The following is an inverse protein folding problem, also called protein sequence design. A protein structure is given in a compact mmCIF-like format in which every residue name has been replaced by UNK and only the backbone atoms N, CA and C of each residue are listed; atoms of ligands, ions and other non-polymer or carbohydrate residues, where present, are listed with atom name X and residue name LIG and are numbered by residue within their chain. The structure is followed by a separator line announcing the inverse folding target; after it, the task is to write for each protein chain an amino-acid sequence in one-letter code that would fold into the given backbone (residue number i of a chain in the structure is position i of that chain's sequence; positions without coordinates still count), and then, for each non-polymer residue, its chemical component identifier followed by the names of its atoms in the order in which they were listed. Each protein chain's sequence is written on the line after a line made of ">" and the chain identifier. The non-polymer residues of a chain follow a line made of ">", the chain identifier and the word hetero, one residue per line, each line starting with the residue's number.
data_IF_809911779073
#
_entry.id   IF_809911779073
#
_cell.length_a   1.000
_cell.length_b   1.000
_cell.length_c   1.000
_cell.angle_alpha   90.00
_cell.angle_beta   90.00
_cell.angle_gamma   90.00
#
_symmetry.space_group_name_H-M   'P 1'
#
loop_
_entity.id
_entity.type
_entity.pdbx_description
1 polymer ?
#
# COMPACT_ATOMS: atom_id res chain seq x y z
N UNK A 1 -10.55 -46.09 -36.39
CA UNK A 1 -10.19 -45.09 -36.33
C UNK A 1 -10.62 -44.22 -35.17
N UNK A 2 -10.07 -43.74 -33.97
CA UNK A 2 -9.66 -42.66 -32.70
C UNK A 2 -9.96 -41.81 -33.06
N UNK A 3 -10.60 -40.42 -33.23
CA UNK A 3 -10.69 -39.88 -33.11
C UNK A 3 -9.62 -39.12 -31.92
N UNK A 4 -8.97 -38.01 -32.05
CA UNK A 4 -7.93 -37.77 -30.71
C UNK A 4 -8.68 -37.03 -30.01
N UNK A 5 -9.20 -36.98 -28.25
CA UNK A 5 -9.74 -35.94 -27.55
C UNK A 5 -8.97 -34.91 -27.25
N UNK A 6 -9.31 -33.78 -28.05
CA UNK A 6 -8.59 -32.60 -27.45
C UNK A 6 -8.52 -32.17 -25.78
N UNK A 7 -7.84 -31.68 -25.25
CA UNK A 7 -7.38 -31.62 -23.68
C UNK A 7 -7.88 -30.09 -23.71
N UNK A 8 -8.27 -29.04 -24.84
CA UNK A 8 -8.35 -27.94 -24.31
C UNK A 8 -7.19 -27.02 -23.66
N UNK A 9 -6.18 -27.67 -24.35
CA UNK A 9 -4.64 -26.72 -24.22
C UNK A 9 -4.35 -26.15 -25.53
N UNK A 10 -4.93 -24.80 -25.43
CA UNK A 10 -4.69 -23.85 -26.55
C UNK A 10 -3.31 -24.27 -27.33
N UNK A 11 -3.03 -24.69 -28.64
CA UNK A 11 -2.39 -24.73 -29.55
C UNK A 11 -1.68 -23.54 -30.11
N UNK A 12 -0.59 -22.99 -29.34
CA UNK A 12 0.09 -21.66 -29.23
C UNK A 12 0.81 -21.31 -28.11
N UNK A 13 1.51 -20.63 -28.37
CA UNK A 13 2.25 -20.03 -27.57
C UNK A 13 1.28 -19.60 -26.33
N UNK A 14 1.50 -18.99 -25.06
CA UNK A 14 0.63 -18.36 -24.06
C UNK A 14 0.51 -16.84 -24.84
N UNK A 15 -0.33 -15.96 -24.63
CA UNK A 15 -0.67 -14.89 -25.03
C UNK A 15 0.16 -14.19 -24.04
N UNK A 16 1.60 -13.03 -25.17
CA UNK A 16 2.51 -12.26 -24.83
C UNK A 16 1.51 -11.23 -23.61
N UNK A 17 1.90 -11.55 -22.52
CA UNK A 17 1.35 -10.47 -21.43
C UNK A 17 1.94 -9.13 -21.55
N UNK A 18 0.71 -7.99 -21.60
CA UNK A 18 1.06 -6.73 -21.58
C UNK A 18 2.49 -6.15 -21.00
N UNK A 19 3.21 -5.66 -21.62
CA UNK A 19 4.99 -4.95 -21.29
C UNK A 19 4.26 -4.36 -19.96
N UNK A 20 4.66 -4.89 -18.77
CA UNK A 20 4.58 -3.62 -17.44
C UNK A 20 5.25 -2.57 -17.41
N UNK A 21 4.46 -1.67 -16.90
CA UNK A 21 4.55 -0.11 -17.22
C UNK A 21 6.00 0.38 -16.40
N UNK A 22 6.43 0.99 -16.78
CA UNK A 22 8.00 1.72 -15.98
C UNK A 22 7.39 2.38 -14.51
N UNK A 23 7.83 1.88 -13.77
CA UNK A 23 7.81 2.52 -12.30
C UNK A 23 8.87 3.25 -11.57
N UNK A 24 9.24 3.96 -10.78
CA UNK A 24 10.13 3.94 -9.58
C UNK A 24 10.38 2.48 -8.59
N UNK A 25 11.62 2.57 -8.07
CA UNK A 25 11.61 1.19 -7.51
C UNK A 25 11.81 1.56 -6.18
N UNK A 26 11.36 0.54 -5.29
CA UNK A 26 11.07 1.10 -3.62
C UNK A 26 11.87 -0.09 -3.11
N UNK A 27 12.14 -0.06 -1.40
CA UNK A 27 12.65 -1.23 -1.14
C UNK A 27 11.57 -1.03 0.01
N UNK A 28 11.08 -2.52 0.63
CA UNK A 28 10.27 -2.59 1.91
C UNK A 28 10.66 -3.92 2.34
N UNK A 29 11.74 -3.80 3.28
CA UNK A 29 13.15 -4.30 3.72
C UNK A 29 14.19 -5.19 2.74
N UNK A 30 13.68 -6.20 2.74
CA UNK A 30 14.27 -7.14 1.60
C UNK A 30 13.33 -7.42 0.07
N UNK A 31 12.15 -7.22 0.12
CA UNK A 31 11.37 -7.14 -0.94
C UNK A 31 11.01 -5.63 -1.87
N UNK A 32 12.10 -5.93 -3.08
CA UNK A 32 11.38 -4.90 -3.89
C UNK A 32 9.88 -4.74 -4.76
N UNK A 33 10.09 -3.02 -5.17
CA UNK A 33 8.57 -3.40 -5.75
C UNK A 33 8.69 -2.17 -6.70
N UNK A 34 8.60 -2.33 -7.66
CA UNK A 34 8.25 -2.08 -8.46
C UNK A 34 8.28 -2.45 -10.23
N UNK A 35 8.37 -1.70 -11.12
CA UNK A 35 8.94 -2.62 -12.90
C UNK A 35 9.51 -3.18 -12.48
N UNK A 36 11.14 -2.92 -12.12
CA UNK A 36 12.06 -3.85 -12.12
C UNK A 36 12.21 -5.47 -11.19
N UNK A 37 11.28 -5.54 -10.48
CA UNK A 37 11.05 -6.56 -9.53
C UNK A 37 10.18 -7.14 -9.46
N UNK A 38 10.07 -8.65 -9.18
CA UNK A 38 8.74 -9.58 -9.33
C UNK A 38 7.60 -8.72 -8.45
N UNK A 39 6.48 -9.43 -8.98
CA UNK A 39 5.36 -8.40 -8.20
C UNK A 39 5.17 -9.46 -7.07
N UNK A 40 5.40 -8.83 -6.00
CA UNK A 40 4.76 -8.34 -4.59
C UNK A 40 3.26 -8.71 -3.65
N UNK A 41 3.44 -10.23 -3.22
CA UNK A 41 2.30 -10.30 -2.36
C UNK A 41 1.81 -9.73 -1.44
N UNK A 42 1.04 -8.83 -1.12
CA UNK A 42 0.59 -8.56 0.66
C UNK A 42 -0.60 -8.95 0.93
N UNK A 43 -0.62 -9.17 2.24
CA UNK A 43 -1.61 -9.28 2.86
C UNK A 43 -1.70 -8.94 4.17
N UNK A 44 -3.12 -9.06 5.34
CA UNK A 44 -2.73 -8.14 6.17
C UNK A 44 -3.86 -8.70 7.65
N UNK A 45 -2.87 -8.60 8.70
CA UNK A 45 -3.72 -9.44 9.89
C UNK A 45 -4.70 -8.83 10.41
N UNK A 46 -5.95 -9.49 10.66
CA UNK A 46 -7.02 -9.41 11.40
C UNK A 46 -7.15 -9.75 12.48
N UNK A 47 -6.02 -10.33 13.53
CA UNK A 47 -5.31 -9.76 15.15
C UNK A 47 -5.59 -8.45 15.43
N UNK A 48 -5.76 -8.26 16.98
CA UNK A 48 -5.81 -7.08 17.54
C UNK A 48 -3.91 -6.81 17.19
N UNK A 49 -3.16 -5.54 16.75
CA UNK A 49 -1.55 -5.76 16.83
C UNK A 49 -1.35 -6.19 18.51
N UNK A 50 -1.95 -5.68 19.21
CA UNK A 50 -1.43 -5.80 20.46
C UNK A 50 -1.61 -7.36 21.16
N UNK A 51 -2.21 -7.84 19.98
CA UNK A 51 -1.59 -9.12 20.65
C UNK A 51 -0.70 -10.30 19.86
N UNK A 52 0.45 -9.83 20.55
CA UNK A 52 1.89 -10.05 20.04
C UNK A 52 1.77 -11.79 19.34
N UNK A 53 1.28 -12.39 20.13
CA UNK A 53 1.15 -13.73 19.74
C UNK A 53 0.53 -14.42 18.86
N UNK A 54 -0.49 -13.97 18.97
CA UNK A 54 -1.20 -14.31 18.12
C UNK A 54 -1.20 -13.62 16.61
N UNK A 55 -1.36 -12.01 16.52
CA UNK A 55 -0.41 -11.46 15.60
C UNK A 55 0.77 -12.31 14.70
N UNK A 56 1.61 -12.75 15.80
CA UNK A 56 2.77 -13.54 15.19
C UNK A 56 2.78 -14.62 14.32
N UNK A 57 1.64 -15.18 15.10
CA UNK A 57 1.23 -16.72 14.82
C UNK A 57 0.60 -16.79 13.32
N UNK A 58 -0.50 -15.17 13.11
CA UNK A 58 -0.92 -15.17 11.55
C UNK A 58 -0.45 -14.90 11.06
N UNK A 59 1.28 -14.15 10.94
CA UNK A 59 1.64 -13.46 10.22
C UNK A 59 2.52 -15.12 9.57
N UNK A 60 3.07 -15.44 10.44
CA UNK A 60 3.38 -17.35 9.79
C UNK A 60 2.88 -17.66 9.16
N UNK A 61 1.42 -17.71 9.19
CA UNK A 61 0.48 -18.55 7.88
C UNK A 61 0.70 -17.99 7.02
N UNK A 62 0.33 -16.67 6.87
CA UNK A 62 0.45 -15.82 6.08
C UNK A 62 1.74 -16.09 5.28
N UNK A 63 2.89 -16.00 5.42
CA UNK A 63 4.29 -16.88 5.16
C UNK A 63 4.37 -17.55 4.39
N UNK A 64 3.84 -18.60 5.12
CA UNK A 64 3.41 -20.16 4.71
C UNK A 64 2.65 -20.36 3.48
N UNK A 65 1.51 -19.39 3.41
CA UNK A 65 0.65 -19.35 2.21
C UNK A 65 1.04 -18.34 1.01
N UNK A 66 3.16 -18.17 0.95
CA UNK A 66 3.20 -17.29 0.30
C UNK A 66 3.50 -15.85 0.40
N UNK A 67 2.92 -15.13 1.28
CA UNK A 67 2.99 -13.55 1.30
C UNK A 67 4.32 -13.21 2.32
N UNK A 68 4.64 -12.05 0.85
CA UNK A 68 6.11 -11.77 0.73
C UNK A 68 6.08 -10.30 1.45
N UNK A 69 4.87 -9.58 2.09
CA UNK A 69 4.82 -8.56 2.68
C UNK A 69 3.73 -8.62 3.76
N UNK A 70 3.70 -8.24 5.08
CA UNK A 70 2.38 -8.12 6.00
C UNK A 70 2.17 -6.67 6.44
N UNK A 71 1.10 -6.61 6.59
CA UNK A 71 0.42 -5.02 7.10
C UNK A 71 -0.08 -5.36 8.62
N UNK A 72 -0.15 -4.64 9.02
CA UNK A 72 -0.60 -4.73 10.81
C UNK A 72 -0.84 -3.22 10.88
N UNK A 73 -2.43 -3.69 11.56
CA UNK A 73 -3.19 -2.40 11.90
C UNK A 73 -2.39 -1.25 13.04
N UNK A 74 -2.75 -0.08 13.33
CA UNK A 74 -1.99 0.64 15.01
C UNK A 74 -3.07 2.00 14.27
N UNK A 75 -4.36 1.06 15.20
CA UNK A 75 -5.02 2.57 15.51
C UNK A 75 -5.08 3.02 16.47
N UNK A 76 -4.60 2.44 18.09
CA UNK A 76 -4.07 2.94 19.07
C UNK A 76 -2.74 2.72 19.96
N UNK A 77 -2.64 3.69 21.23
CA UNK A 77 -0.90 3.36 21.63
C UNK A 77 -0.72 2.20 21.88
N UNK A 78 -1.20 1.10 22.46
CA UNK A 78 -1.22 -0.22 22.90
C UNK A 78 -0.64 -0.79 21.57
N UNK A 79 -1.28 -0.54 20.40
CA UNK A 79 -0.49 -1.30 19.15
C UNK A 79 0.43 -0.74 18.93
N UNK A 80 0.95 0.69 19.10
CA UNK A 80 2.04 1.19 18.44
C UNK A 80 3.28 0.49 19.06
N UNK A 81 3.13 0.52 20.71
CA UNK A 81 4.13 -0.29 21.86
C UNK A 81 4.29 -1.74 21.42
N UNK A 82 2.80 -2.50 20.90
CA UNK A 82 3.39 -3.61 19.70
C UNK A 82 4.59 -4.23 19.03
N UNK A 83 5.03 -2.92 17.64
CA UNK A 83 5.23 -2.84 16.59
C UNK A 83 6.97 -3.15 16.96
N UNK A 84 7.61 -2.95 17.75
CA UNK A 84 9.15 -3.50 18.11
C UNK A 84 8.98 -5.12 17.85
N UNK A 85 8.16 -5.18 18.51
CA UNK A 85 8.26 -6.40 18.86
C UNK A 85 7.85 -7.88 17.78
N UNK A 86 6.83 -6.88 17.06
CA UNK A 86 6.63 -7.31 15.49
C UNK A 86 7.47 -7.73 14.64
N UNK A 87 7.82 -6.10 14.38
CA UNK A 87 9.27 -6.05 13.42
C UNK A 87 10.24 -6.93 13.70
N UNK A 88 9.95 -6.92 14.88
CA UNK A 88 11.91 -7.81 15.23
C UNK A 88 11.86 -9.23 15.00
N UNK A 89 10.51 -9.83 14.98
CA UNK A 89 10.25 -11.42 15.37
C UNK A 89 9.49 -11.85 14.32
N UNK A 90 8.60 -10.87 13.26
CA UNK A 90 8.28 -11.39 12.13
C UNK A 90 9.11 -11.40 10.63
N UNK A 91 9.49 -13.05 10.20
CA UNK A 91 9.81 -13.52 9.21
C UNK A 91 10.02 -12.93 7.67
N UNK A 92 8.82 -12.01 7.60
CA UNK A 92 8.75 -10.94 6.66
C UNK A 92 8.46 -9.85 6.96
N UNK A 93 8.94 -8.61 5.87
CA UNK A 93 8.80 -7.15 6.56
C UNK A 93 7.20 -6.38 6.62
N UNK A 94 7.58 -5.95 7.54
CA UNK A 94 5.64 -5.45 8.36
C UNK A 94 5.66 -3.45 7.93
N UNK A 95 4.58 -3.83 7.09
CA UNK A 95 3.92 -2.08 6.91
C UNK A 95 3.19 -1.81 8.35
N UNK A 96 3.26 -1.00 8.88
CA UNK A 96 2.06 0.00 9.73
C UNK A 96 1.41 0.43 9.22
N UNK A 97 -0.09 0.24 9.46
CA UNK A 97 -1.31 0.93 8.80
C UNK A 97 -1.80 1.98 9.66
N UNK A 98 -1.40 3.19 9.59
CA UNK A 98 -1.76 4.37 10.17
C UNK A 98 -2.80 4.92 9.76
N UNK A 99 -3.80 5.00 10.76
CA UNK A 99 -5.46 6.15 10.05
C UNK A 99 -5.65 7.46 10.82
N UNK A 100 -5.31 7.46 11.72
CA UNK A 100 -5.89 8.90 12.45
C UNK A 100 -4.93 9.96 13.37
N UNK A 101 -3.36 8.88 13.36
CA UNK A 101 -3.03 9.44 14.75
C UNK A 101 -1.49 9.78 13.71
N UNK A 102 -0.95 10.97 13.48
CA UNK A 102 0.57 10.96 12.85
C UNK A 102 1.35 10.69 14.14
N UNK A 103 1.60 10.72 15.20
CA UNK A 103 2.45 10.35 15.86
C UNK A 103 3.21 8.47 16.44
N UNK A 104 1.83 7.81 15.39
CA UNK A 104 2.52 6.54 15.24
C UNK A 104 2.91 5.96 14.15
N UNK A 105 3.55 7.34 13.29
CA UNK A 105 4.36 6.84 11.78
C UNK A 105 5.44 7.06 12.84
N UNK A 106 5.72 7.53 13.63
CA UNK A 106 7.06 8.27 14.51
C UNK A 106 7.50 6.50 14.55
N UNK A 107 6.75 5.99 15.88
CA UNK A 107 6.83 5.50 16.89
C UNK A 107 7.20 3.58 15.48
N UNK A 108 6.26 3.72 14.79
CA UNK A 108 6.42 2.73 13.55
C UNK A 108 8.26 2.75 12.99
N UNK A 109 8.18 3.64 12.16
CA UNK A 109 9.67 3.92 12.61
C UNK A 109 10.36 3.36 13.00
N UNK A 110 10.58 3.82 13.93
CA UNK A 110 11.43 3.66 15.10
C UNK A 110 11.41 1.77 15.71
N UNK A 111 10.07 1.38 15.70
CA UNK A 111 9.79 0.06 16.10
C UNK A 111 10.61 -0.52 14.96
N UNK A 112 10.91 0.22 13.49
CA UNK A 112 12.02 -1.04 12.89
C UNK A 112 10.67 -1.54 11.39
N UNK A 113 9.58 -1.11 11.29
CA UNK A 113 8.62 -0.89 10.36
C UNK A 113 8.99 -0.97 9.08
N UNK A 114 9.13 -1.86 8.12
CA UNK A 114 9.94 -1.70 6.49
C UNK A 114 9.04 -1.09 5.50
N UNK A 115 8.11 -0.26 5.76
CA UNK A 115 7.15 0.58 5.25
C UNK A 115 5.97 1.40 6.42
N UNK A 116 5.61 2.37 5.57
CA UNK A 116 4.30 2.80 6.49
C UNK A 116 3.21 3.11 5.30
N UNK A 117 2.03 2.89 5.91
CA UNK A 117 0.87 3.36 4.84
C UNK A 117 0.17 3.84 6.07
N UNK A 118 -0.11 5.19 4.98
CA UNK A 118 -1.77 6.61 6.01
C UNK A 118 -2.37 6.47 4.52
N UNK A 119 -3.35 7.25 5.41
CA UNK A 119 -4.51 7.45 4.94
C UNK A 119 -4.80 9.00 4.96
N UNK A 120 -4.46 9.86 4.20
CA UNK A 120 -4.15 11.20 4.36
C UNK A 120 -5.95 11.82 5.13
N UNK A 121 -6.76 11.21 3.97
CA UNK A 121 -8.38 11.42 4.08
C UNK A 121 -8.99 11.72 5.34
N UNK A 122 -8.30 10.04 6.27
CA UNK A 122 -8.46 10.33 7.69
C UNK A 122 -7.77 11.17 8.32
N UNK A 123 -6.60 11.33 8.36
CA UNK A 123 -5.64 12.34 9.23
C UNK A 123 -5.84 13.79 9.30
N UNK A 124 -6.98 14.11 9.69
CA UNK A 124 -7.01 16.04 9.52
C UNK A 124 -6.11 16.98 9.69
N UNK A 125 -5.15 16.64 10.65
CA UNK A 125 -3.82 17.47 10.58
C UNK A 125 -2.38 17.48 10.17
N UNK A 126 -2.60 16.10 9.14
CA UNK A 126 -1.54 15.31 7.97
C UNK A 126 -0.81 16.31 7.43
N UNK A 127 -1.41 17.63 6.53
CA UNK A 127 -1.20 18.34 6.06
C UNK A 127 0.49 19.14 6.63
N UNK A 128 0.44 19.63 8.05
CA UNK A 128 0.81 20.56 8.45
C UNK A 128 2.14 19.50 9.28
N UNK A 129 2.08 17.77 8.80
CA UNK A 129 3.08 17.52 9.47
C UNK A 129 3.70 16.44 8.37
N UNK A 130 3.42 17.00 6.89
CA UNK A 130 4.25 16.29 6.06
C UNK A 130 5.82 16.23 5.77
N UNK A 131 5.72 17.31 6.20
CA UNK A 131 7.85 18.00 6.32
C UNK A 131 8.22 16.78 7.11
N UNK A 132 7.91 17.00 8.36
CA UNK A 132 8.42 15.79 9.61
C UNK A 132 8.20 14.50 8.92
N UNK A 133 7.52 13.90 8.73
CA UNK A 133 7.54 12.69 8.04
C UNK A 133 8.35 12.44 6.92
N UNK A 134 8.17 13.27 5.72
CA UNK A 134 9.22 13.19 5.20
C UNK A 134 10.53 13.07 5.42
N UNK A 135 10.95 13.68 6.49
CA UNK A 135 12.12 13.58 6.91
C UNK A 135 12.41 12.33 7.66
N UNK A 136 11.69 11.94 8.57
CA UNK A 136 11.54 10.53 9.19
C UNK A 136 11.67 9.52 8.54
N UNK A 137 10.35 9.29 7.88
CA UNK A 137 11.19 7.90 6.15
C UNK A 137 12.11 8.46 5.67
N UNK A 138 12.72 9.52 5.56
CA UNK A 138 13.61 8.96 4.23
C UNK A 138 15.18 8.97 4.99
N UNK A 139 14.83 9.58 6.39
CA UNK A 139 16.21 9.06 7.50
C UNK A 139 16.65 7.62 7.50
N UNK A 140 14.95 7.54 7.84
CA UNK A 140 15.21 5.53 8.00
C UNK A 140 15.08 5.00 6.65
N UNK A 141 15.01 5.30 5.23
CA UNK A 141 15.19 5.17 3.75
C UNK A 141 14.32 3.81 3.57
N UNK A 142 13.12 4.10 4.41
CA UNK A 142 11.49 3.24 4.74
C UNK A 142 10.49 3.93 3.27
N UNK A 143 9.98 3.42 2.52
CA UNK A 143 8.58 4.00 1.63
C UNK A 143 7.38 4.49 2.38
N UNK A 144 6.72 4.96 1.77
CA UNK A 144 4.83 4.93 2.54
C UNK A 144 4.22 5.01 1.05
N UNK A 145 3.30 3.88 1.88
CA UNK A 145 2.16 3.84 0.29
C UNK A 145 0.55 4.96 1.36
N UNK A 146 0.46 5.58 -0.10
CA UNK A 146 -0.51 6.57 0.47
C UNK A 146 -1.62 5.71 -0.24
N UNK A 147 -2.66 5.81 0.73
CA UNK A 147 -4.04 5.20 0.08
C UNK A 147 -4.78 5.52 0.31
N UNK A 148 -5.51 5.78 -0.86
CA UNK A 148 -6.73 6.53 -0.90
C UNK A 148 -8.04 5.62 -1.22
N UNK A 149 -8.78 5.73 -0.50
CA UNK A 149 -10.20 4.78 -0.19
C UNK A 149 -11.31 6.04 -0.82
N UNK A 150 -12.33 5.53 -1.58
CA UNK A 150 -13.60 6.11 -2.03
C UNK A 150 -14.35 6.50 -0.56
N UNK A 151 -14.79 5.68 0.43
CA UNK A 151 -15.26 6.11 1.55
C UNK A 151 -14.66 7.16 2.96
N UNK A 152 -13.02 7.77 2.65
CA UNK A 152 -12.74 8.30 2.99
C UNK A 152 -12.02 9.22 2.27
N UNK A 153 -12.84 9.67 0.96
CA UNK A 153 -12.43 10.98 0.57
C UNK A 153 -11.95 11.80 0.86
N UNK A 154 -11.41 13.20 0.84
CA UNK A 154 -11.27 14.16 1.17
C UNK A 154 -12.56 15.13 0.72
N UNK A 155 -12.95 16.16 1.53
CA UNK A 155 -13.99 16.29 2.07
C UNK A 155 -14.20 17.51 0.69
N UNK A 156 -13.01 18.28 0.03
CA UNK A 156 -12.74 19.29 -0.68
C UNK A 156 -13.14 18.61 -1.90
N UNK A 157 -12.61 17.23 -2.81
CA UNK A 157 -12.74 16.38 -3.51
C UNK A 157 -14.21 15.93 -3.46
N UNK A 158 -15.30 15.71 -2.71
CA UNK A 158 -16.36 15.54 -2.34
C UNK A 158 -17.49 16.52 -2.76
N UNK A 159 -17.16 17.71 -2.13
CA UNK A 159 -17.59 19.12 -2.80
C UNK A 159 -17.10 19.18 -4.04
N UNK A 160 -16.03 19.02 -4.65
CA UNK A 160 -16.12 19.30 -6.17
C UNK A 160 -16.73 18.39 -7.58
N UNK A 161 -16.45 16.80 -6.76
CA UNK A 161 -16.71 16.10 -7.64
C UNK A 161 -18.60 15.30 -7.42
N UNK A 162 -18.68 15.65 -6.18
CA UNK A 162 -20.08 15.31 -5.56
C UNK A 162 -20.46 14.05 -5.08
N UNK A 163 -19.05 13.10 -6.21
CA UNK A 163 -18.85 11.53 -5.03
C UNK A 163 -17.91 11.21 -5.71
N UNK A 164 -17.31 9.68 -5.19
CA UNK A 164 -15.89 9.30 -5.42
C UNK A 164 -16.24 8.30 -6.60
N UNK A 165 -15.62 9.78 -7.52
CA UNK A 165 -15.60 9.30 -8.85
C UNK A 165 -14.13 8.86 -9.19
N UNK A 166 -13.55 8.21 -10.15
CA UNK A 166 -12.45 7.94 -10.70
C UNK A 166 -11.64 9.07 -10.78
N UNK A 167 -11.57 10.04 -11.37
CA UNK A 167 -11.04 11.52 -11.30
C UNK A 167 -10.64 11.90 -9.77
N UNK A 168 -11.77 11.89 -8.92
CA UNK A 168 -11.41 12.56 -7.76
C UNK A 168 -10.62 11.68 -6.85
N UNK A 169 -10.43 9.88 -6.87
CA UNK A 169 -9.50 9.03 -6.21
C UNK A 169 -8.38 9.27 -7.08
N UNK A 170 -7.79 9.98 -8.13
CA UNK A 170 -7.02 9.97 -8.56
C UNK A 170 -6.11 11.37 -8.07
N UNK A 171 -6.89 12.61 -8.35
CA UNK A 171 -7.02 14.13 -7.85
C UNK A 171 -6.16 13.66 -6.44
N UNK A 172 -7.04 13.22 -5.37
CA UNK A 172 -6.27 13.19 -4.18
C UNK A 172 -5.11 12.50 -3.94
N UNK A 173 -4.87 11.48 -4.88
CA UNK A 173 -3.16 10.48 -4.59
C UNK A 173 -2.36 11.54 -5.37
N UNK A 174 -2.52 12.21 -6.42
CA UNK A 174 -1.58 12.98 -7.14
C UNK A 174 -1.46 14.14 -5.91
N UNK A 175 -2.51 14.93 -5.61
CA UNK A 175 -2.25 16.12 -4.46
C UNK A 175 -1.83 15.53 -3.33
N UNK A 176 -1.68 14.50 -2.96
CA UNK A 176 -1.51 13.74 -1.32
C UNK A 176 0.21 13.70 -2.03
N UNK A 177 0.74 12.82 -2.90
CA UNK A 177 1.84 12.34 -3.66
C UNK A 177 2.63 13.70 -3.75
N UNK A 178 1.80 14.42 -3.90
CA UNK A 178 2.61 15.95 -4.44
C UNK A 178 3.27 17.05 -3.00
N UNK A 179 3.31 17.08 -1.71
CA UNK A 179 2.77 17.42 -0.60
C UNK A 179 4.29 16.79 0.08
N UNK A 180 4.48 15.52 -0.29
CA UNK A 180 5.75 15.07 -0.25
C UNK A 180 6.44 15.22 -1.06
N UNK A 181 6.33 15.26 -2.49
CA UNK A 181 7.62 15.52 -3.18
C UNK A 181 7.80 17.19 -2.93
N UNK A 182 7.35 18.20 -2.94
CA UNK A 182 7.55 19.58 -2.05
C UNK A 182 8.79 19.65 -1.09
N UNK A 183 8.81 18.41 -0.29
CA UNK A 183 9.63 18.24 0.99
C UNK A 183 10.95 17.27 0.64
N UNK A 184 11.17 16.87 -0.91
CA UNK A 184 12.13 16.01 -1.73
C UNK A 184 11.88 14.33 -1.42
N UNK A 185 10.54 14.17 -1.07
CA UNK A 185 10.42 12.53 -0.69
C UNK A 185 9.67 12.31 -2.11
N UNK A 186 9.83 10.93 -2.37
CA UNK A 186 9.67 10.08 -3.73
C UNK A 186 9.27 8.90 -3.68
N UNK A 187 10.02 8.13 -2.38
CA UNK A 187 9.89 6.67 -1.79
C UNK A 187 8.38 6.69 -1.60
N UNK A 188 7.43 6.40 -2.64
CA UNK A 188 5.33 6.15 -2.76
C UNK A 188 5.16 5.57 -3.26
N UNK A 189 4.79 4.32 -2.99
CA UNK A 189 3.95 3.55 -3.61
C UNK A 189 2.21 4.14 -2.99
N UNK A 190 1.14 4.18 -3.92
CA UNK A 190 -0.28 4.71 -4.23
C UNK A 190 -1.05 3.19 -4.37
N UNK A 191 -2.12 3.65 -3.43
CA UNK A 191 -3.56 2.62 -4.03
C UNK A 191 -4.56 3.81 -3.82
N UNK A 192 -5.48 3.07 -4.89
CA UNK A 192 -6.80 4.26 -5.27
C UNK A 192 -7.84 2.92 -5.08
N UNK A 193 -8.68 2.90 -3.99
CA UNK A 193 -9.41 1.99 -3.70
C UNK A 193 -10.63 2.02 -3.59
N UNK A 194 -11.95 1.69 -4.32
CA UNK A 194 -13.37 1.59 -4.36
C UNK A 194 -14.07 0.36 -4.04
N UNK A 195 -15.25 0.17 -3.47
CA UNK A 195 -16.28 -1.07 -3.69
C UNK A 195 -16.90 -1.29 -4.88
N UNK A 196 -16.92 -0.93 -5.68
CA UNK A 196 -17.11 -0.39 -6.80
C UNK A 196 -15.87 -1.15 -8.04
N UNK A 197 -15.59 -2.45 -8.43
CA UNK A 197 -14.23 -2.64 -8.94
C UNK A 197 -14.37 -2.16 -10.63
N UNK A 198 -15.28 -1.56 -11.50
CA UNK A 198 -15.53 -1.05 -12.39
C UNK A 198 -14.43 0.57 -12.25
N UNK A 199 -15.65 1.30 -10.93
CA UNK A 199 -14.91 2.25 -10.73
C UNK A 199 -13.30 2.04 -10.46
N UNK A 200 -13.15 1.28 -9.33
CA UNK A 200 -11.66 1.00 -9.41
C UNK A 200 -10.74 0.82 -10.19
N UNK A 201 -10.73 -0.30 -11.27
CA UNK A 201 -10.39 -0.36 -12.18
C UNK A 201 -9.79 1.21 -13.33
N UNK A 202 -11.08 2.06 -13.34
CA UNK A 202 -10.47 3.21 -14.28
C UNK A 202 -9.83 3.84 -13.26
N UNK A 203 -9.99 4.31 -12.04
CA UNK A 203 -9.00 4.79 -11.14
C UNK A 203 -7.36 4.71 -11.56
N UNK A 204 -7.42 3.22 -11.19
CA UNK A 204 -6.12 2.81 -11.47
C UNK A 204 -5.45 2.84 -12.72
N UNK A 205 -6.21 2.98 -13.94
CA UNK A 205 -6.20 3.00 -15.73
C UNK A 205 -5.65 4.65 -15.71
N UNK A 206 -6.45 5.92 -14.93
CA UNK A 206 -6.09 6.83 -15.06
C UNK A 206 -4.53 7.20 -14.10
N UNK A 207 -4.92 7.09 -13.04
CA UNK A 207 -3.36 7.17 -12.12
C UNK A 207 -2.45 6.13 -12.69
N UNK A 208 -1.94 5.32 -13.70
CA UNK A 208 -1.31 4.30 -14.23
C UNK A 208 -0.52 5.73 -15.41
N UNK A 209 -1.76 6.71 -16.06
CA UNK A 209 -0.94 7.29 -16.94
C UNK A 209 -0.41 8.30 -16.76
N UNK A 210 -0.80 8.77 -15.39
CA UNK A 210 -0.59 10.06 -15.02
C UNK A 210 0.41 10.23 -13.76
N UNK A 211 1.08 9.24 -13.33
CA UNK A 211 2.50 8.92 -12.48
C UNK A 211 3.31 8.06 -12.75
N UNK A 212 4.58 7.56 -12.24
CA UNK A 212 5.20 6.89 -12.64
C UNK A 212 5.86 6.23 -11.11
N UNK A 213 4.73 6.75 -9.94
CA UNK A 213 4.63 5.48 -8.65
C UNK A 213 4.35 3.78 -8.80
N UNK A 214 4.94 2.82 -8.14
CA UNK A 214 4.55 1.88 -7.97
C UNK A 214 2.90 2.15 -7.34
N UNK A 215 2.43 0.84 -7.91
CA UNK A 215 0.70 0.66 -7.87
C UNK A 215 0.31 -0.53 -6.89
N UNK A 216 -0.44 -0.05 -5.87
CA UNK A 216 -0.77 -1.54 -4.47
C UNK A 216 -2.06 -1.93 -5.27
N UNK A 217 -2.49 -2.64 -6.29
CA UNK A 217 -3.49 -3.39 -6.71
C UNK A 217 -4.24 -3.91 -5.28
N UNK A 218 -5.77 -3.82 -5.38
CA UNK A 218 -6.50 -4.20 -4.48
C UNK A 218 -7.96 -3.72 -4.52
N UNK A 219 -9.00 -5.12 -3.85
CA UNK A 219 -10.75 -4.41 -3.92
C UNK A 219 -10.65 -4.17 -2.29
N UNK A 220 -11.30 -3.46 -2.27
CA UNK A 220 -11.55 -2.75 -0.55
C UNK A 220 -13.44 -3.19 -0.50
#
# INVERSE_FOLDING_TARGET
>A
MSTPIGLGIPDGPPPVLHPRRKTRQLQVGPVGVGSDSPISVQSMTNTKTHDINGTLQQIAQLTASGCDIVRVACPKPIDAEALPAIAKKSPIPVIADIHFQPKYIFQAIDAGCAAIRVNPGNIREFDGRVKEVAKAAGDAGIPIRIGVNGGSLDKRLLEKYGKATPEALVESAIWEAGLFEEHGYGDIAISVKHSDPVLMVEAYRQLAEKTDYPLHLGVT
#
